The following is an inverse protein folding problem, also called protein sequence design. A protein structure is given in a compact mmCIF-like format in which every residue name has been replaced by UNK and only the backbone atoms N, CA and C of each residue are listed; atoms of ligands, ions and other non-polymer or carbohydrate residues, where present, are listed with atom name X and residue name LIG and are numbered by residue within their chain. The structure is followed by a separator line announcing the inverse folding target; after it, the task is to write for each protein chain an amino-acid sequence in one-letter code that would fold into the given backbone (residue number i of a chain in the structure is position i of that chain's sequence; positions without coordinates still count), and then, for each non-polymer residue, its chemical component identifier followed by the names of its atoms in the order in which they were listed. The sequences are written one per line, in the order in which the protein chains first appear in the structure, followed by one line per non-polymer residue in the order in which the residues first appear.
data_IF_635835193818
#
_entry.id   IF_635835193818
#
_cell.length_a   1.000
_cell.length_b   1.000
_cell.length_c   1.000
_cell.angle_alpha   90.00
_cell.angle_beta   90.00
_cell.angle_gamma   90.00
#
_symmetry.space_group_name_H-M   'P 1'
#
loop_
_entity.id
_entity.type
_entity.pdbx_description
1 polymer ?
#
# COMPACT_ATOMS: atom_id res chain seq x y z
N UNK A 1 12.07 -9.78 -17.71
CA UNK A 1 12.76 -8.21 -17.15
C UNK A 1 12.68 -7.28 -17.43
N UNK A 2 12.62 -6.32 -17.14
CA UNK A 2 11.97 -4.45 -17.50
C UNK A 2 13.35 -4.33 -18.53
N UNK A 3 13.19 -3.67 -19.31
CA UNK A 3 14.22 -2.68 -20.35
C UNK A 3 14.87 -1.82 -19.54
N UNK A 4 16.11 -1.13 -19.87
CA UNK A 4 16.21 0.65 -19.48
C UNK A 4 15.37 1.43 -20.02
N UNK A 5 15.01 1.34 -20.88
CA UNK A 5 13.79 2.35 -21.79
C UNK A 5 12.37 2.55 -21.11
N UNK A 6 11.92 0.95 -20.54
CA UNK A 6 10.96 1.08 -19.48
C UNK A 6 10.75 1.60 -18.70
N UNK A 7 12.53 0.83 -17.74
CA UNK A 7 12.80 1.94 -16.52
C UNK A 7 12.60 3.38 -16.59
N UNK A 8 13.24 3.95 -17.30
CA UNK A 8 13.29 5.24 -17.40
C UNK A 8 12.21 5.72 -18.19
N UNK A 9 11.21 5.26 -18.50
CA UNK A 9 9.43 5.67 -18.99
C UNK A 9 8.59 5.71 -17.70
N UNK A 10 8.76 4.56 -16.80
CA UNK A 10 8.11 4.37 -15.41
C UNK A 10 8.63 5.18 -14.35
N UNK A 11 9.81 6.21 -14.70
CA UNK A 11 10.22 6.98 -13.49
C UNK A 11 10.04 8.22 -13.90
N UNK A 12 9.59 9.04 -15.40
CA UNK A 12 9.62 9.89 -15.52
C UNK A 12 8.28 10.17 -15.44
N UNK A 13 7.19 8.59 -15.53
CA UNK A 13 6.02 9.06 -14.75
C UNK A 13 5.43 9.63 -13.00
N UNK A 14 6.79 8.69 -12.67
CA UNK A 14 6.44 8.83 -11.11
C UNK A 14 6.89 10.46 -10.57
N UNK A 15 8.19 10.85 -11.16
CA UNK A 15 8.09 12.22 -10.78
C UNK A 15 7.44 13.71 -11.45
N UNK A 16 6.58 12.69 -12.77
CA UNK A 16 5.66 13.52 -12.74
C UNK A 16 4.69 13.76 -12.10
N UNK A 17 4.34 12.37 -11.17
CA UNK A 17 2.86 12.11 -10.43
C UNK A 17 3.20 12.69 -8.96
N UNK A 18 4.49 13.05 -8.83
CA UNK A 18 5.14 13.73 -7.51
C UNK A 18 5.18 15.26 -7.65
N UNK A 19 4.87 16.09 -8.77
CA UNK A 19 4.79 17.38 -9.02
C UNK A 19 3.42 17.79 -9.49
N UNK A 20 2.64 16.58 -9.55
CA UNK A 20 1.32 16.99 -10.46
C UNK A 20 0.50 17.09 -9.11
N UNK A 21 0.43 15.92 -7.87
CA UNK A 21 -0.30 15.86 -6.62
C UNK A 21 1.26 16.52 -5.75
N UNK A 22 1.92 16.76 -5.76
CA UNK A 22 2.58 17.61 -4.69
C UNK A 22 3.34 16.92 -4.09
N UNK A 23 3.55 15.99 -4.05
CA UNK A 23 3.72 14.67 -3.02
C UNK A 23 5.02 14.65 -2.45
N UNK A 24 5.21 13.82 -1.54
CA UNK A 24 6.35 14.37 -0.23
C UNK A 24 7.61 13.36 -0.84
N UNK A 25 7.38 12.39 -1.53
CA UNK A 25 8.92 12.02 -1.59
C UNK A 25 8.21 11.11 -3.16
N UNK A 26 9.24 10.40 -3.69
CA UNK A 26 9.14 9.74 -4.94
C UNK A 26 8.56 8.42 -4.87
N UNK A 27 9.03 7.50 -3.46
CA UNK A 27 8.20 6.67 -2.83
C UNK A 27 6.80 6.55 -2.77
N UNK A 28 6.38 7.87 -2.39
CA UNK A 28 4.89 7.61 -2.35
C UNK A 28 4.01 8.03 -3.46
N UNK A 29 5.19 8.92 -4.32
CA UNK A 29 4.78 9.15 -5.57
C UNK A 29 4.17 7.39 -6.29
N UNK A 30 5.73 6.61 -6.58
CA UNK A 30 5.48 5.12 -6.86
C UNK A 30 3.83 4.36 -6.23
N UNK A 31 3.64 4.86 -5.00
CA UNK A 31 2.59 4.23 -4.19
C UNK A 31 1.27 4.38 -5.05
N UNK A 32 1.26 5.93 -4.94
CA UNK A 32 0.24 6.39 -5.44
C UNK A 32 0.14 6.08 -7.42
N UNK A 33 0.90 6.28 -8.05
CA UNK A 33 0.89 5.44 -9.74
C UNK A 33 0.35 4.42 -9.60
N UNK A 34 0.88 3.36 -8.77
CA UNK A 34 0.39 1.96 -9.07
C UNK A 34 -0.62 1.40 -8.21
N UNK A 35 -1.09 2.64 -7.08
CA UNK A 35 -2.58 2.42 -6.93
C UNK A 35 -3.50 3.23 -7.93
N UNK A 36 -3.56 3.97 -8.62
CA UNK A 36 -3.84 4.53 -9.72
C UNK A 36 -4.35 3.65 -10.48
N UNK A 37 -3.18 2.97 -11.08
CA UNK A 37 -3.18 2.19 -12.53
C UNK A 37 -3.49 0.45 -12.02
N UNK A 38 -3.80 0.24 -10.98
CA UNK A 38 -4.59 -1.32 -10.26
C UNK A 38 -5.53 -0.99 -10.60
N UNK A 39 -6.48 0.58 -10.14
CA UNK A 39 -7.30 0.18 -10.33
C UNK A 39 -8.09 1.82 -11.41
N UNK A 40 -6.76 1.38 -12.46
CA UNK A 40 -7.83 1.53 -13.89
C UNK A 40 -8.31 3.26 -13.53
N UNK A 41 -7.57 4.45 -12.73
CA UNK A 41 -8.66 5.62 -12.83
C UNK A 41 -9.64 5.79 -11.96
N UNK A 42 -9.96 4.48 -11.36
CA UNK A 42 -11.24 4.58 -11.21
C UNK A 42 -11.70 5.02 -9.28
N UNK A 43 -10.24 5.34 -8.82
CA UNK A 43 -10.25 6.39 -7.23
C UNK A 43 -10.37 8.21 -7.60
N UNK A 44 -10.71 8.54 -6.82
CA UNK A 44 -9.97 9.86 -6.73
C UNK A 44 -9.03 10.23 -6.11
N UNK A 45 -8.69 10.83 -6.35
CA UNK A 45 -7.20 11.32 -6.23
C UNK A 45 -7.00 11.53 -4.65
N UNK A 46 -7.54 12.07 -3.78
CA UNK A 46 -8.05 12.12 -2.35
C UNK A 46 -7.78 10.65 -1.96
N UNK A 47 -8.63 9.90 -2.43
CA UNK A 47 -9.47 8.40 -2.22
C UNK A 47 -7.67 7.53 -2.26
N UNK A 48 -6.78 8.03 -3.15
CA UNK A 48 -5.89 7.11 -3.26
C UNK A 48 -4.82 7.97 -2.28
N UNK A 49 -4.80 8.91 -2.10
CA UNK A 49 -3.88 9.72 -0.81
C UNK A 49 -4.68 9.30 0.18
N UNK A 50 -5.19 8.92 0.76
CA UNK A 50 -6.19 8.84 2.24
C UNK A 50 -5.87 7.10 2.08
N UNK A 51 -5.65 6.25 1.09
CA UNK A 51 -5.48 4.58 1.32
C UNK A 51 -4.07 4.77 1.39
N UNK A 52 -2.91 5.91 1.47
CA UNK A 52 -1.33 5.47 1.72
C UNK A 52 -1.05 5.85 3.21
N UNK A 53 -0.67 5.00 4.16
CA UNK A 53 -0.64 4.52 5.24
C UNK A 53 0.86 4.67 5.92
N UNK A 54 2.00 4.64 4.52
CA UNK A 54 3.21 4.44 5.04
C UNK A 54 3.78 5.91 5.51
N UNK A 55 4.03 5.56 6.95
CA UNK A 55 4.60 6.40 7.74
C UNK A 55 5.99 5.61 9.06
N UNK A 56 6.23 4.36 8.41
CA UNK A 56 6.90 4.04 9.22
C UNK A 56 6.24 2.95 10.01
N UNK A 57 6.17 2.02 10.71
CA UNK A 57 5.95 0.78 11.75
C UNK A 57 4.51 0.31 11.11
N UNK A 58 4.34 0.60 9.86
CA UNK A 58 3.08 0.05 9.44
C UNK A 58 2.62 -1.47 9.57
N UNK A 59 3.42 -2.30 9.94
CA UNK A 59 3.36 -4.16 9.91
C UNK A 59 3.93 -4.58 8.41
N UNK A 60 4.42 -3.55 7.24
CA UNK A 60 4.74 -3.83 6.03
C UNK A 60 3.53 -3.21 5.64
N UNK A 61 2.79 -2.37 5.34
CA UNK A 61 1.42 -2.30 5.13
C UNK A 61 1.50 -0.49 4.27
N UNK A 62 2.03 -0.83 3.36
CA UNK A 62 2.21 0.95 2.69
C UNK A 62 1.32 1.69 2.30
N UNK A 63 0.06 0.62 1.74
CA UNK A 63 -1.67 1.05 1.63
C UNK A 63 -2.87 0.35 1.90
N UNK A 64 -3.67 0.67 2.52
CA UNK A 64 -4.79 0.10 2.86
C UNK A 64 -5.82 0.77 1.81
N UNK A 65 -6.45 0.27 1.26
CA UNK A 65 -7.90 1.10 0.80
C UNK A 65 -9.59 -0.14 1.06
N UNK A 66 -10.25 0.81 1.62
CA UNK A 66 -11.27 0.14 1.41
C UNK A 66 -12.81 -0.05 0.64
N UNK A 67 -12.92 -0.76 -0.36
CA UNK A 67 -13.77 -0.82 -1.73
C UNK A 67 -15.01 -0.84 -0.60
N UNK A 68 -15.99 -0.32 -0.66
CA UNK A 68 -17.28 -0.33 -0.23
C UNK A 68 -18.31 -0.92 -1.60
N UNK A 69 -18.64 -1.72 -1.43
CA UNK A 69 -19.95 -2.12 -2.43
C UNK A 69 -20.99 -2.33 -1.88
N UNK A 70 -21.97 -1.82 -2.70
CA UNK A 70 -23.53 -1.43 -2.04
C UNK A 70 -24.02 -2.81 -1.75
N UNK A 71 -24.50 -3.30 -0.90
CA UNK A 71 -25.47 -4.20 -0.18
C UNK A 71 -24.72 -5.36 -0.58
N UNK A 72 -23.61 -5.58 -0.15
CA UNK A 72 -21.84 -6.56 0.02
C UNK A 72 -21.28 -6.05 1.20
N UNK A 73 -20.65 -7.26 1.57
CA UNK A 73 -19.18 -7.00 2.47
C UNK A 73 -18.60 -5.99 1.83
N UNK A 74 -17.80 -5.32 2.28
CA UNK A 74 -16.18 -4.56 1.88
C UNK A 74 -15.18 -4.93 1.28
N UNK A 75 -14.67 -5.10 0.47
CA UNK A 75 -13.69 -5.26 0.00
C UNK A 75 -12.32 -4.43 0.58
N UNK A 76 -11.14 -5.48 1.49
CA UNK A 76 -10.10 -4.41 1.88
C UNK A 76 -9.31 -4.80 0.94
N UNK A 77 -8.51 -4.18 0.52
CA UNK A 77 -6.92 -3.92 -0.35
C UNK A 77 -6.02 -3.42 0.40
N UNK A 78 -5.06 -4.59 0.40
CA UNK A 78 -3.73 -4.36 1.54
C UNK A 78 -2.82 -4.51 0.10
N UNK A 79 -2.03 -3.04 0.06
CA UNK A 79 -0.66 -3.38 -0.32
C UNK A 79 0.84 -3.18 0.15
N UNK A 80 1.84 -3.50 -0.17
CA UNK A 80 3.14 -3.33 0.11
C UNK A 80 3.96 -3.10 -1.46
N UNK A 81 4.26 -2.20 -1.42
CA UNK A 81 5.06 -1.61 -2.36
C UNK A 81 6.34 -1.31 -2.23
N UNK A 82 7.35 -1.94 -3.23
CA UNK A 82 8.86 -2.06 -3.23
C UNK A 82 9.49 -1.26 -4.74
N UNK A 83 9.97 -0.37 -4.64
CA UNK A 83 10.24 0.54 -5.50
C UNK A 83 12.00 0.71 -5.49
N UNK A 84 12.06 0.32 -6.66
CA UNK A 84 13.52 0.10 -7.13
C UNK A 84 14.14 1.47 -8.11
N UNK A 85 14.88 2.29 -7.03
CA UNK A 85 15.31 3.95 -7.25
C UNK A 85 16.31 3.84 -8.64
N UNK A 86 17.11 2.67 -8.59
CA UNK A 86 18.16 2.38 -9.69
C UNK A 86 17.71 1.01 -10.57
N UNK A 87 18.21 1.27 -12.02
CA UNK A 87 17.91 0.13 -12.86
C UNK A 87 18.46 -1.50 -12.58
N UNK A 88 19.73 -1.56 -11.91
CA UNK A 88 20.45 -2.42 -11.28
C UNK A 88 19.77 -2.98 -9.90
N UNK A 89 19.05 -2.12 -9.31
CA UNK A 89 18.01 -2.96 -8.03
C UNK A 89 17.13 -3.55 -8.77
N UNK A 90 16.71 -3.73 -9.61
CA UNK A 90 15.08 -3.89 -10.69
C UNK A 90 15.89 -5.57 -10.64
N UNK A 91 16.82 -5.95 -10.82
CA UNK A 91 17.27 -7.77 -11.36
C UNK A 91 17.04 -7.85 -9.98
N UNK A 92 16.67 -7.47 -8.53
CA UNK A 92 16.54 -7.77 -7.30
C UNK A 92 14.70 -8.58 -7.51
N UNK A 93 14.63 -9.39 -6.57
CA UNK A 93 13.43 -9.95 -6.36
C UNK A 93 12.85 -9.59 -4.92
N UNK A 94 11.34 -9.31 -4.46
CA UNK A 94 10.79 -9.42 -3.46
C UNK A 94 11.86 -9.61 -1.98
N UNK A 95 12.10 -9.09 -1.49
CA UNK A 95 13.04 -9.47 -0.14
C UNK A 95 11.70 -10.41 0.49
N UNK A 96 12.58 -11.57 1.20
CA UNK A 96 11.66 -12.30 2.00
C UNK A 96 11.17 -12.21 3.36
N UNK A 97 11.66 -11.19 3.78
CA UNK A 97 11.36 -10.08 4.91
C UNK A 97 10.45 -9.25 4.48
N UNK A 98 10.02 -9.17 3.17
CA UNK A 98 8.63 -8.34 3.13
C UNK A 98 7.53 -9.06 2.86
N UNK A 99 7.51 -10.47 2.37
CA UNK A 99 6.55 -11.40 2.68
C UNK A 99 6.49 -11.97 3.74
N UNK A 100 7.40 -11.62 4.91
CA UNK A 100 7.19 -12.30 6.70
C UNK A 100 6.26 -11.31 7.16
N UNK A 101 6.60 -9.80 7.05
CA UNK A 101 5.91 -9.13 7.37
C UNK A 101 4.44 -8.97 6.88
N UNK A 102 4.22 -9.09 5.44
CA UNK A 102 2.86 -9.62 5.50
C UNK A 102 1.99 -10.67 5.97
N UNK A 103 2.80 -11.62 6.30
CA UNK A 103 2.01 -12.77 6.84
C UNK A 103 1.71 -12.40 7.91
N UNK A 104 2.92 -12.33 9.23
CA UNK A 104 2.98 -11.51 10.65
C UNK A 104 1.47 -10.54 10.66
N UNK A 105 1.39 -9.52 9.58
CA UNK A 105 0.59 -8.50 10.03
C UNK A 105 -1.16 -9.10 9.73
N UNK A 106 -1.33 -10.10 8.58
CA UNK A 106 -2.55 -10.94 8.42
C UNK A 106 -2.98 -12.14 9.73
N UNK A 107 -1.51 -12.39 10.39
CA UNK A 107 -1.67 -13.07 11.46
C UNK A 107 -2.62 -12.65 12.83
N UNK A 108 -1.58 -11.34 13.54
CA UNK A 108 -1.81 -10.25 14.04
C UNK A 108 -3.45 -9.83 14.08
N UNK A 109 -3.82 -9.64 12.70
CA UNK A 109 -5.26 -9.18 12.44
C UNK A 109 -6.36 -10.02 12.64
N UNK A 110 -6.26 -11.35 12.55
CA UNK A 110 -6.87 -12.51 12.53
C UNK A 110 -7.10 -12.38 14.19
N UNK A 111 -5.74 -12.70 14.76
CA UNK A 111 -6.06 -12.96 15.77
C UNK A 111 -6.32 -12.03 17.21
N UNK A 112 -6.58 -11.09 16.08
CA UNK A 112 -6.61 -9.55 17.07
C UNK A 112 -5.83 -9.09 18.16
N UNK A 113 -4.46 -9.29 17.64
CA UNK A 113 -3.52 -9.39 19.00
C UNK A 113 -3.36 -7.51 18.58
N UNK A 114 -4.26 -7.47 20.05
CA UNK A 114 -3.87 -5.83 20.64
C UNK A 114 -3.00 -5.34 20.94
N UNK A 115 -1.60 -5.77 21.27
CA UNK A 115 -0.17 -5.40 21.83
C UNK A 115 0.36 -5.09 19.98
N UNK A 116 0.52 -5.90 18.85
CA UNK A 116 0.94 -5.70 17.41
C UNK A 116 0.10 -4.39 17.29
N UNK A 117 -1.35 -4.67 17.08
CA UNK A 117 -2.32 -3.07 16.54
C UNK A 117 -1.89 -2.24 17.57
N UNK A 118 -1.49 -2.11 18.26
CA UNK A 118 -1.30 -0.41 18.98
C UNK A 118 0.10 0.00 18.69
N UNK A 119 1.29 -0.69 18.10
CA UNK A 119 1.96 -0.55 17.70
C UNK A 119 2.53 -0.01 16.21
N UNK A 120 1.07 -0.59 15.28
CA UNK A 120 1.10 0.22 14.21
C UNK A 120 0.85 1.89 13.89
N UNK A 121 1.64 2.65 13.15
CA UNK A 121 1.34 3.72 13.13
C UNK A 121 -0.10 4.52 13.15
N UNK A 122 -0.42 5.87 13.73
CA UNK A 122 -1.43 6.17 13.77
C UNK A 122 -2.39 5.76 12.51
N UNK A 123 -2.23 6.11 10.86
CA UNK A 123 -3.01 6.06 9.68
C UNK A 123 -3.30 4.49 9.55
N UNK A 124 -2.29 3.52 9.49
CA UNK A 124 -3.04 1.66 9.83
C UNK A 124 -3.27 1.41 10.82
N UNK A 125 -3.42 1.65 11.86
CA UNK A 125 -4.65 1.64 13.54
C UNK A 125 -5.64 2.43 12.74
N UNK A 126 -5.81 3.35 12.10
CA UNK A 126 -7.26 4.00 11.85
C UNK A 126 -7.97 3.16 11.11
N UNK A 127 -7.14 2.40 9.74
CA UNK A 127 -7.91 1.90 8.91
C UNK A 127 -7.99 0.42 9.60
N UNK A 128 -7.19 0.31 10.41
CA UNK A 128 -7.50 -1.35 10.75
C UNK A 128 -8.61 -1.41 11.51
N UNK A 129 -9.44 -0.32 12.04
CA UNK A 129 -10.22 -0.31 12.98
C UNK A 129 -11.60 0.21 12.34
N UNK A 130 -11.69 0.31 11.09
CA UNK A 130 -12.92 0.82 10.31
C UNK A 130 -13.93 -0.44 10.04
N UNK A 131 -15.43 -0.27 10.36
CA UNK A 131 -16.36 -1.43 10.56
C UNK A 131 -15.84 -2.47 9.67
N UNK A 132 -15.77 -2.46 8.62
CA UNK A 132 -15.24 -3.43 7.60
C UNK A 132 -14.03 -4.26 7.86
N UNK A 133 -13.05 -3.77 8.51
CA UNK A 133 -12.08 -4.43 9.01
C UNK A 133 -12.11 -5.51 10.28
N UNK A 134 -12.98 -4.58 11.41
CA UNK A 134 -13.07 -5.22 12.73
C UNK A 134 -13.80 -6.60 12.30
N UNK A 135 -14.62 -6.63 11.17
CA UNK A 135 -15.70 -7.75 11.18
C UNK A 135 -15.20 -9.16 10.77
N UNK A 136 -13.76 -9.05 10.09
CA UNK A 136 -12.76 -10.68 9.88
C UNK A 136 -12.75 -11.20 11.72
N UNK A 137 -13.96 -12.14 11.20
CA UNK A 137 -13.69 -13.34 12.61
C UNK A 137 -12.90 -13.90 12.25
N UNK A 138 -12.29 -14.47 13.55
CA UNK A 138 -12.04 -15.88 13.36
C UNK A 138 -12.97 -16.78 12.97
N UNK A 139 -12.28 -17.59 12.15
CA UNK A 139 -13.17 -19.09 11.64
C UNK A 139 -13.55 -20.02 12.49
#
# INVERSE_FOLDING_TARGET
MATIQEFSALRTNIERYKKDFALKSVDMAFSFFAIDHIFNLKLQDDDIEESITDNGNDGGIDAIYVEEIIDKDPIIHFFQFKHAQNYEKTKKHLPGNAVDKLVNFFESLSTKDRKFLKELNPKTADKVNQPGLTALRPF
#
